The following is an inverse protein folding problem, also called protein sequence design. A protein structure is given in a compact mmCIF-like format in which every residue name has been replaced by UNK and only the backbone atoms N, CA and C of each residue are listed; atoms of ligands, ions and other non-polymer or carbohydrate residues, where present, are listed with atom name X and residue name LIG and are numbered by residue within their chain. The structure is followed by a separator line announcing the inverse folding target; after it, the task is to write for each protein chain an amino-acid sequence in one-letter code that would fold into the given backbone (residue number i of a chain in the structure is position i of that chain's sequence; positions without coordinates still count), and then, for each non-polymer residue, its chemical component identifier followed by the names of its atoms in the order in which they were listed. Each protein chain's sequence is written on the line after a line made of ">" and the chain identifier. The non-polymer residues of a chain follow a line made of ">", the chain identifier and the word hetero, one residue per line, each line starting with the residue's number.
data_IF_280547788267
#
_entry.id   IF_280547788267
#
_cell.length_a   1.000
_cell.length_b   1.000
_cell.length_c   1.000
_cell.angle_alpha   90.00
_cell.angle_beta   90.00
_cell.angle_gamma   90.00
#
_symmetry.space_group_name_H-M   'P 1'
#
loop_
_entity.id
_entity.type
_entity.pdbx_description
1 polymer ?
#
# COMPACT_ATOMS: atom_id res chain seq x y z
N UNK A 1 10.29 42.09 -14.52
CA UNK A 1 10.87 40.86 -14.38
C UNK A 1 10.17 39.76 -13.84
N UNK A 2 9.75 38.97 -14.17
CA UNK A 2 8.36 37.93 -13.90
C UNK A 2 8.79 36.74 -12.65
N UNK A 3 8.68 37.15 -11.19
CA UNK A 3 8.59 36.10 -9.97
C UNK A 3 8.81 34.78 -11.00
N UNK A 4 9.58 33.65 -11.25
CA UNK A 4 8.68 32.30 -11.91
C UNK A 4 8.14 31.69 -10.21
N UNK A 5 6.56 31.50 -11.01
CA UNK A 5 6.39 30.28 -9.71
C UNK A 5 7.00 29.21 -9.25
N UNK A 6 7.10 28.98 -8.06
CA UNK A 6 7.71 27.87 -7.83
C UNK A 6 7.09 26.50 -7.79
N UNK A 7 7.68 25.10 -8.81
CA UNK A 7 7.40 23.87 -8.81
C UNK A 7 7.00 23.27 -8.12
N UNK A 8 6.34 22.71 -7.92
CA UNK A 8 5.52 21.99 -6.93
C UNK A 8 6.08 20.55 -6.52
N UNK A 9 6.67 19.88 -5.36
CA UNK A 9 7.11 18.97 -5.10
C UNK A 9 5.75 17.74 -5.32
N UNK A 10 6.67 16.53 -6.25
CA UNK A 10 5.83 15.89 -6.39
C UNK A 10 5.28 14.82 -5.26
N UNK A 11 5.75 14.82 -4.10
CA UNK A 11 4.70 13.80 -3.15
C UNK A 11 4.39 14.85 -2.43
N UNK A 12 4.39 16.41 -2.21
CA UNK A 12 3.22 17.10 -2.00
C UNK A 12 2.02 17.13 -2.97
N UNK A 13 2.39 16.81 -4.25
CA UNK A 13 1.24 16.66 -5.12
C UNK A 13 0.26 15.31 -5.06
N UNK A 14 0.95 14.52 -4.75
CA UNK A 14 0.78 13.03 -4.28
C UNK A 14 -0.04 13.02 -3.36
N UNK A 15 0.36 13.23 -1.64
CA UNK A 15 -0.43 13.73 -0.55
C UNK A 15 -1.77 14.56 -0.80
N UNK A 16 -1.77 15.67 -1.60
CA UNK A 16 -2.79 16.79 -1.60
C UNK A 16 -3.63 15.88 -2.56
N UNK A 17 -3.26 14.87 -3.21
CA UNK A 17 -4.71 14.01 -4.28
C UNK A 17 -5.00 13.50 -3.46
N UNK A 18 -3.76 12.45 -3.15
CA UNK A 18 -4.62 11.18 -1.81
C UNK A 18 -5.57 11.92 -0.63
N UNK A 19 -5.43 13.16 0.09
CA UNK A 19 -6.43 14.14 0.91
C UNK A 19 -7.57 14.26 0.42
N UNK A 20 -7.17 15.15 -1.34
CA UNK A 20 -8.63 15.28 -2.02
C UNK A 20 -9.18 13.97 -2.87
N UNK A 21 -9.15 13.13 -2.70
CA UNK A 21 -9.53 12.29 -2.97
C UNK A 21 -10.44 11.10 -2.17
N UNK A 22 -10.47 11.89 -0.63
CA UNK A 22 -11.40 10.77 0.29
C UNK A 22 -12.27 11.67 0.60
N UNK A 23 -13.87 11.02 0.08
CA UNK A 23 -14.68 11.94 -0.15
C UNK A 23 -15.05 11.97 1.39
N UNK A 24 -14.91 12.26 2.56
CA UNK A 24 -14.93 12.53 3.64
C UNK A 24 -13.65 13.19 4.30
N UNK A 25 -13.11 14.59 3.92
CA UNK A 25 -12.43 15.23 4.99
C UNK A 25 -13.03 15.47 6.08
N UNK A 26 -12.39 14.86 6.94
CA UNK A 26 -12.58 15.27 8.49
C UNK A 26 -12.52 16.76 8.54
N UNK A 27 -13.15 17.90 9.38
CA UNK A 27 -12.53 18.67 10.01
C UNK A 27 -11.62 19.22 11.30
N UNK A 28 -10.96 19.98 10.84
CA UNK A 28 -9.92 19.89 11.76
C UNK A 28 -10.41 20.91 13.16
N UNK A 29 -11.59 21.44 13.35
CA UNK A 29 -12.64 21.91 14.46
C UNK A 29 -13.68 20.97 14.33
N UNK A 30 -14.92 20.30 15.42
CA UNK A 30 -15.74 19.69 15.56
C UNK A 30 -16.01 21.12 16.00
N UNK A 31 -17.76 21.05 15.15
CA UNK A 31 -18.59 21.93 15.38
C UNK A 31 -18.60 21.78 17.08
N UNK A 32 -18.84 23.07 17.70
CA UNK A 32 -19.22 23.08 19.21
C UNK A 32 -20.09 22.18 19.60
N UNK A 33 -19.57 20.78 20.24
CA UNK A 33 -20.09 19.69 20.92
C UNK A 33 -19.72 18.12 21.17
N UNK A 34 -18.60 18.14 19.88
CA UNK A 34 -17.61 17.09 20.06
C UNK A 34 -16.05 17.61 19.01
N UNK A 35 -15.30 18.14 19.92
CA UNK A 35 -13.88 18.52 19.40
C UNK A 35 -13.52 17.49 19.10
N UNK A 36 -13.28 16.57 17.51
CA UNK A 36 -12.50 15.60 17.26
C UNK A 36 -10.99 15.46 17.73
N UNK A 37 -10.40 16.98 18.27
CA UNK A 37 -9.22 16.86 18.63
C UNK A 37 -8.34 17.38 20.14
N UNK A 38 -8.22 16.99 20.65
CA UNK A 38 -7.87 17.04 21.88
C UNK A 38 -7.68 19.02 21.84
N UNK A 39 -7.08 19.84 23.28
CA UNK A 39 -6.83 20.84 23.15
C UNK A 39 -5.29 21.67 23.20
N UNK A 40 -4.64 20.34 23.33
CA UNK A 40 -2.86 20.47 22.33
C UNK A 40 -3.04 20.22 21.25
N UNK A 41 -3.62 19.75 20.35
CA UNK A 41 -3.74 18.89 19.02
C UNK A 41 -4.56 20.62 18.37
N UNK A 42 -5.66 20.96 19.12
CA UNK A 42 -6.25 22.37 18.32
C UNK A 42 -5.17 23.22 18.25
N UNK A 43 -4.35 23.56 19.48
CA UNK A 43 -3.07 24.61 19.73
C UNK A 43 -2.33 24.19 18.69
N UNK A 44 -2.00 22.92 18.05
CA UNK A 44 -0.57 22.44 16.98
C UNK A 44 -1.69 23.07 15.75
N UNK A 45 -2.64 22.79 15.55
CA UNK A 45 -2.87 23.12 14.41
C UNK A 45 -3.40 24.72 13.67
N UNK A 46 -3.67 25.21 15.01
CA UNK A 46 -3.76 26.80 14.93
C UNK A 46 -1.91 27.18 14.92
N UNK A 47 -1.36 26.33 15.37
CA UNK A 47 0.57 27.07 15.35
C UNK A 47 0.69 26.96 14.16
N UNK A 48 0.33 25.70 13.29
CA UNK A 48 0.51 24.99 11.65
C UNK A 48 -0.04 25.81 11.13
N UNK A 49 -1.09 26.79 11.08
CA UNK A 49 -1.86 27.64 10.35
C UNK A 49 -0.66 28.99 10.01
N UNK A 50 -0.12 29.58 11.68
CA UNK A 50 0.28 30.52 11.61
C UNK A 50 1.52 30.28 11.06
N UNK A 51 2.54 29.01 10.90
CA UNK A 51 3.53 28.71 10.03
C UNK A 51 3.52 28.71 8.66
N UNK A 52 1.96 28.75 8.44
CA UNK A 52 1.94 28.36 6.74
C UNK A 52 1.66 27.46 6.25
N UNK A 53 2.16 26.03 7.16
CA UNK A 53 1.62 24.92 6.76
C UNK A 53 0.61 24.31 6.46
N UNK A 54 -0.56 24.65 7.17
CA UNK A 54 -1.75 24.37 6.81
C UNK A 54 -2.90 26.22 5.96
N UNK A 55 -3.48 25.65 5.32
CA UNK A 55 -4.72 26.77 5.45
C UNK A 55 -6.22 26.36 6.32
N UNK A 56 -6.44 27.52 6.56
CA UNK A 56 -7.94 27.74 6.84
C UNK A 56 -8.54 27.61 5.50
N UNK A 57 -9.49 26.39 5.73
CA UNK A 57 -10.74 26.67 4.76
C UNK A 57 -11.88 26.35 5.66
N UNK A 58 -13.25 27.34 5.43
CA UNK A 58 -14.13 27.74 6.08
C UNK A 58 -15.28 27.08 5.25
N UNK A 59 -16.20 26.46 5.49
CA UNK A 59 -17.15 25.25 4.52
C UNK A 59 -18.53 25.60 5.54
N UNK A 60 -19.54 26.80 5.08
CA UNK A 60 -20.65 26.71 5.90
C UNK A 60 -21.48 25.76 4.87
N UNK A 61 -21.90 24.98 5.79
CA UNK A 61 -23.32 24.28 5.86
C UNK A 61 -24.00 24.88 4.98
N UNK A 62 -25.22 24.21 4.13
CA UNK A 62 -26.28 24.63 3.90
C UNK A 62 -27.06 25.45 4.82
N UNK A 63 -27.82 26.47 4.70
CA UNK A 63 -28.23 27.30 5.54
C UNK A 63 -29.72 26.63 6.21
N UNK A 64 -29.79 26.16 7.30
CA UNK A 64 -30.87 25.15 7.83
C UNK A 64 -31.58 26.26 8.54
N UNK A 65 -33.23 26.72 8.14
CA UNK A 65 -34.19 27.45 8.61
C UNK A 65 -33.76 27.83 10.08
N UNK A 66 -33.69 29.49 10.57
CA UNK A 66 -33.97 29.38 12.05
C UNK A 66 -32.36 29.28 13.11
N UNK A 67 -30.71 29.00 12.46
CA UNK A 67 -29.99 28.54 13.19
C UNK A 67 -28.97 29.45 12.45
N UNK A 68 -27.68 30.47 12.71
CA UNK A 68 -27.06 30.60 12.51
C UNK A 68 -25.51 29.24 13.42
N UNK A 69 -25.20 28.51 12.50
CA UNK A 69 -24.45 27.44 12.81
C UNK A 69 -22.97 28.26 12.22
N UNK A 70 -21.78 27.76 13.09
CA UNK A 70 -20.41 28.09 13.32
C UNK A 70 -20.08 27.14 12.35
N UNK A 71 -19.40 27.89 11.21
CA UNK A 71 -18.68 27.41 9.83
C UNK A 71 -17.48 26.37 10.91
N UNK A 72 -17.65 25.07 9.60
CA UNK A 72 -16.68 24.36 10.06
C UNK A 72 -15.46 24.66 9.21
N UNK A 73 -14.06 24.71 9.97
CA UNK A 73 -13.23 25.33 9.49
C UNK A 73 -12.21 23.80 9.29
N UNK A 74 -11.94 23.73 8.05
CA UNK A 74 -10.60 22.78 7.76
C UNK A 74 -9.23 23.39 7.71
N UNK A 75 -8.25 22.67 7.88
CA UNK A 75 -6.70 22.91 7.48
C UNK A 75 -6.63 21.83 6.33
N UNK A 76 -6.41 22.26 5.28
CA UNK A 76 -5.60 21.81 4.10
C UNK A 76 -4.04 21.75 4.33
N UNK A 77 -3.42 21.23 3.76
CA UNK A 77 -2.04 20.58 3.93
C UNK A 77 -1.18 21.56 3.03
N UNK A 78 -0.48 22.79 3.12
CA UNK A 78 -0.20 23.44 2.02
C UNK A 78 1.41 23.09 1.55
N UNK A 79 1.75 23.58 0.53
CA UNK A 79 2.99 23.30 0.19
C UNK A 79 3.98 23.04 0.86
N UNK A 80 4.23 24.07 1.47
CA UNK A 80 5.26 24.05 2.71
C UNK A 80 4.74 23.54 3.89
N UNK A 81 3.69 23.00 4.47
CA UNK A 81 3.41 21.99 5.12
C UNK A 81 3.53 20.49 4.29
N UNK A 82 3.02 20.31 3.35
CA UNK A 82 4.22 19.02 2.68
C UNK A 82 5.44 18.92 2.73
N UNK A 83 5.75 19.98 2.24
CA UNK A 83 7.52 19.77 1.91
C UNK A 83 8.18 19.86 3.27
N UNK A 84 7.53 19.67 4.19
CA UNK A 84 7.98 19.76 5.80
C UNK A 84 7.93 18.61 6.48
N UNK A 85 6.82 17.91 5.58
CA UNK A 85 6.76 16.90 5.97
C UNK A 85 7.49 15.61 4.80
N UNK A 86 7.72 15.96 3.95
CA UNK A 86 8.49 15.31 2.64
C UNK A 86 9.83 15.18 3.29
N UNK A 87 10.18 16.74 3.31
CA UNK A 87 11.84 16.62 3.61
C UNK A 87 12.11 16.77 5.41
N UNK A 88 11.75 15.53 6.24
CA UNK A 88 11.74 15.59 7.74
C UNK A 88 13.16 15.68 7.86
N UNK A 89 13.57 16.56 8.68
CA UNK A 89 14.96 17.01 8.89
C UNK A 89 14.85 15.92 10.47
N UNK A 90 15.82 14.71 9.89
CA UNK A 90 15.97 13.73 10.55
C UNK A 90 15.42 12.47 10.41
N UNK A 91 16.08 11.24 9.91
CA UNK A 91 15.74 9.87 9.83
C UNK A 91 14.49 9.46 10.09
N UNK A 92 14.17 9.64 11.27
CA UNK A 92 12.86 9.22 11.82
C UNK A 92 11.87 10.08 11.52
N UNK A 93 11.70 11.20 10.79
CA UNK A 93 10.43 12.01 10.81
C UNK A 93 9.60 11.53 9.56
N UNK A 94 10.12 11.17 8.14
CA UNK A 94 9.47 10.08 6.96
C UNK A 94 8.38 9.15 7.61
N UNK A 95 9.39 8.22 8.46
CA UNK A 95 8.95 6.73 8.95
C UNK A 95 7.83 7.22 10.06
N UNK A 96 8.40 8.04 10.95
CA UNK A 96 7.19 8.51 12.12
C UNK A 96 5.88 8.91 11.18
N UNK A 97 5.90 9.76 10.19
CA UNK A 97 4.54 10.10 9.78
C UNK A 97 3.82 9.02 8.71
N UNK A 98 4.84 8.08 8.06
CA UNK A 98 4.48 7.49 7.60
C UNK A 98 3.37 6.38 8.23
N UNK A 99 3.85 6.09 9.45
CA UNK A 99 3.82 5.28 10.87
C UNK A 99 2.34 5.88 11.58
N UNK A 100 2.37 6.86 11.78
CA UNK A 100 1.01 7.84 11.78
C UNK A 100 0.01 7.81 11.13
N UNK A 101 0.51 7.81 9.90
CA UNK A 101 -1.02 8.19 8.94
C UNK A 101 -1.63 6.77 8.45
N UNK A 102 -0.36 5.58 8.96
CA UNK A 102 -0.94 3.98 8.88
C UNK A 102 -1.65 3.45 10.14
N UNK A 103 -1.18 4.59 11.33
CA UNK A 103 -2.17 3.98 12.21
C UNK A 103 -3.51 5.00 12.44
N UNK A 104 -3.22 5.63 11.85
CA UNK A 104 -4.69 6.71 11.67
C UNK A 104 -5.38 6.32 10.62
N UNK A 105 -5.45 5.67 9.71
CA UNK A 105 -6.02 4.74 8.56
C UNK A 105 -6.27 3.45 8.95
N UNK A 106 -5.49 2.80 9.91
CA UNK A 106 -5.80 1.96 10.43
C UNK A 106 -7.00 1.87 11.40
N UNK A 107 -6.59 2.96 12.39
CA UNK A 107 -8.10 3.28 13.31
C UNK A 107 -9.45 3.63 12.24
N UNK A 108 -9.43 4.99 11.71
CA UNK A 108 -10.65 4.56 10.56
C UNK A 108 -10.95 3.68 9.64
N UNK A 109 -10.21 2.50 9.71
CA UNK A 109 -10.60 1.08 9.24
C UNK A 109 -11.42 0.42 10.58
N UNK A 110 -11.03 0.31 11.47
CA UNK A 110 -11.52 0.35 12.68
C UNK A 110 -12.88 0.99 13.58
N UNK A 111 -12.93 2.25 12.83
CA UNK A 111 -14.17 2.77 13.22
C UNK A 111 -15.39 1.78 12.83
N UNK A 112 -16.60 1.30 13.76
CA UNK A 112 -17.54 0.46 13.11
C UNK A 112 -18.30 1.35 12.14
N UNK A 113 -18.06 1.66 10.77
CA UNK A 113 -18.83 1.90 9.96
C UNK A 113 -19.81 0.96 8.85
N UNK A 114 -20.93 0.95 8.83
CA UNK A 114 -21.95 0.08 8.16
C UNK A 114 -21.06 0.14 6.58
N UNK A 115 -21.21 -0.72 6.46
CA UNK A 115 -20.80 -0.40 4.64
C UNK A 115 -19.30 -0.39 4.39
N UNK A 116 -18.39 -1.01 4.54
CA UNK A 116 -17.15 -1.22 4.59
C UNK A 116 -16.32 -1.57 2.88
N UNK A 117 -17.13 -2.07 2.25
CA UNK A 117 -15.75 -2.52 0.89
C UNK A 117 -15.72 -1.51 -0.16
N UNK A 118 -16.12 -0.59 0.08
CA UNK A 118 -15.58 0.85 -0.90
C UNK A 118 -13.88 1.10 -0.11
N UNK A 119 -13.99 1.35 0.86
CA UNK A 119 -12.46 1.78 1.42
C UNK A 119 -11.39 0.80 1.09
N UNK A 120 -11.42 -0.16 1.05
CA UNK A 120 -10.21 -1.23 1.21
C UNK A 120 -9.88 -1.26 -0.27
N UNK A 121 -11.06 -1.25 -1.28
CA UNK A 121 -10.95 -1.21 -2.98
C UNK A 121 -10.51 -0.08 -3.48
N UNK A 122 -10.41 0.74 -2.56
CA UNK A 122 -10.25 2.23 -2.83
C UNK A 122 -8.61 2.57 -2.19
N UNK A 123 -7.89 1.73 -1.24
CA UNK A 123 -6.60 1.86 -0.41
C UNK A 123 -5.84 0.68 -1.94
N UNK A 124 -6.31 -0.64 -2.10
CA UNK A 124 -5.74 -1.32 -3.08
C UNK A 124 -5.73 -0.81 -4.08
N UNK A 125 -6.32 -0.03 -4.93
CA UNK A 125 -6.49 0.50 -6.16
C UNK A 125 -5.43 1.83 -6.18
N UNK A 126 -5.31 2.49 -5.14
CA UNK A 126 -4.19 3.53 -4.88
C UNK A 126 -2.69 3.15 -4.54
N UNK A 127 -2.74 1.83 -3.71
CA UNK A 127 -1.48 0.89 -3.78
C UNK A 127 -0.85 0.48 -5.38
N UNK A 128 -1.84 -0.31 -6.02
CA UNK A 128 -1.98 -0.64 -7.32
C UNK A 128 -1.50 0.66 -8.35
N UNK A 129 -1.78 1.65 -8.34
CA UNK A 129 -1.78 2.99 -9.48
C UNK A 129 -0.12 3.55 -8.71
N UNK A 130 0.71 2.86 -8.07
CA UNK A 130 1.92 3.45 -7.45
C UNK A 130 2.19 2.51 -7.31
N UNK A 131 2.10 1.07 -7.60
CA UNK A 131 3.36 -0.04 -7.81
C UNK A 131 3.49 0.13 -9.70
N UNK A 132 2.71 0.45 -10.39
CA UNK A 132 2.79 0.64 -11.27
C UNK A 132 3.69 2.08 -11.75
N UNK A 133 3.57 3.13 -10.60
CA UNK A 133 3.89 4.12 -11.79
C UNK A 133 5.49 3.91 -11.48
N UNK A 134 5.76 3.56 -10.24
CA UNK A 134 7.23 3.60 -9.90
C UNK A 134 7.96 1.99 -10.95
N UNK A 135 7.17 1.04 -11.23
CA UNK A 135 7.62 -0.40 -11.91
C UNK A 135 8.04 0.95 -13.28
N UNK A 136 7.17 1.84 -13.90
CA UNK A 136 7.50 2.77 -14.86
C UNK A 136 8.29 3.11 -15.21
N UNK A 137 8.61 4.27 -13.59
CA UNK A 137 9.87 5.46 -13.88
C UNK A 137 10.88 4.10 -13.59
N UNK A 138 11.18 2.97 -12.70
CA UNK A 138 12.41 2.43 -13.12
C UNK A 138 13.14 1.53 -14.44
N UNK A 139 11.91 1.32 -15.32
CA UNK A 139 12.22 0.98 -16.59
C UNK A 139 12.71 2.01 -17.49
N UNK A 140 12.18 3.10 -17.24
CA UNK A 140 12.28 4.27 -18.14
C UNK A 140 13.66 4.61 -17.75
N UNK A 141 14.14 4.41 -16.81
CA UNK A 141 15.86 5.23 -15.96
C UNK A 141 16.20 3.78 -16.60
N UNK A 142 16.54 2.65 -16.43
CA UNK A 142 16.68 1.52 -17.02
C UNK A 142 17.15 1.53 -18.42
N UNK A 143 16.44 2.18 -19.28
CA UNK A 143 15.89 2.14 -20.96
C UNK A 143 17.31 3.50 -21.47
N UNK A 144 17.00 4.66 -20.56
CA UNK A 144 18.19 5.46 -20.77
C UNK A 144 19.43 5.01 -20.16
N UNK A 145 19.56 4.53 -18.67
CA UNK A 145 20.97 4.25 -18.77
C UNK A 145 21.92 3.01 -19.82
N UNK A 146 20.98 2.12 -19.88
CA UNK A 146 21.28 1.64 -21.66
C UNK A 146 21.67 2.59 -22.56
N UNK A 147 21.00 3.44 -22.76
CA UNK A 147 21.48 4.32 -24.35
C UNK A 147 22.33 5.05 -23.40
N UNK A 148 22.20 5.75 -22.52
CA UNK A 148 23.80 6.40 -22.28
C UNK A 148 24.94 5.40 -22.46
N UNK A 149 24.99 4.06 -21.85
CA UNK A 149 26.43 3.31 -21.85
C UNK A 149 26.49 2.96 -23.47
N UNK A 150 25.59 2.75 -24.04
CA UNK A 150 25.61 2.28 -25.38
C UNK A 150 26.04 3.29 -26.30
N UNK A 151 25.85 4.73 -26.08
CA UNK A 151 26.20 6.26 -26.82
C UNK A 151 27.66 5.93 -26.51
N UNK A 152 28.04 6.00 -25.24
CA UNK A 152 29.52 6.57 -24.64
C UNK A 152 30.75 5.01 -25.05
N UNK A 153 30.44 3.92 -25.45
CA UNK A 153 31.10 2.54 -25.88
C UNK A 153 31.72 2.86 -27.03
N UNK A 154 32.01 3.99 -28.29
CA UNK A 154 32.95 4.46 -29.60
C UNK A 154 34.14 4.71 -28.70
N UNK A 155 34.66 3.87 -28.92
CA UNK A 155 36.25 3.86 -28.98
C UNK A 155 37.14 4.45 -28.21
N UNK A 156 37.47 4.31 -27.35
CA UNK A 156 38.64 4.99 -26.39
C UNK A 156 38.43 5.95 -25.57
N UNK A 157 37.88 6.25 -24.88
CA UNK A 157 36.91 7.54 -23.79
C UNK A 157 36.99 6.68 -22.52
N UNK A 158 38.26 5.93 -21.28
CA UNK A 158 37.09 5.59 -20.21
C UNK A 158 36.87 6.69 -19.16
N UNK A 159 35.96 7.65 -20.00
CA UNK A 159 36.00 8.62 -19.22
C UNK A 159 34.44 8.20 -17.95
N UNK A 160 34.27 7.99 -17.03
CA UNK A 160 32.88 7.64 -16.42
C UNK A 160 31.88 9.00 -15.89
N UNK A 161 32.46 10.38 -16.54
CA UNK A 161 31.64 11.60 -16.57
C UNK A 161 30.30 11.61 -17.19
N UNK A 162 30.05 10.95 -18.22
CA UNK A 162 28.85 10.68 -19.17
C UNK A 162 27.56 10.12 -18.47
N UNK A 163 28.35 8.81 -18.21
CA UNK A 163 26.96 8.21 -17.65
C UNK A 163 26.87 8.26 -15.76
N UNK A 164 28.07 8.82 -14.91
CA UNK A 164 27.59 9.98 -13.80
C UNK A 164 26.67 11.15 -13.56
N UNK A 165 26.39 11.78 -15.35
CA UNK A 165 25.47 12.95 -15.86
C UNK A 165 24.45 12.15 -15.83
N UNK A 166 24.65 10.96 -17.02
CA UNK A 166 22.90 10.29 -17.09
C UNK A 166 21.96 9.98 -15.91
N UNK A 167 22.84 9.24 -15.20
CA UNK A 167 22.61 8.97 -13.56
C UNK A 167 22.10 10.14 -12.78
N UNK A 168 22.57 11.00 -12.78
CA UNK A 168 22.63 11.95 -12.02
C UNK A 168 20.80 13.22 -12.29
N UNK A 169 20.95 13.13 -13.75
CA UNK A 169 19.61 13.74 -14.59
C UNK A 169 18.90 13.30 -14.55
N UNK A 170 18.76 11.87 -14.62
CA UNK A 170 17.86 10.98 -14.75
C UNK A 170 17.24 10.57 -12.68
N UNK A 171 17.95 10.77 -11.75
CA UNK A 171 17.82 11.06 -10.41
C UNK A 171 16.93 12.30 -10.98
N UNK A 172 17.46 13.89 -10.89
CA UNK A 172 17.03 14.54 -10.69
C UNK A 172 15.74 15.17 -11.62
N UNK A 173 15.36 13.75 -12.44
CA UNK A 173 14.09 14.19 -12.94
C UNK A 173 13.29 12.96 -12.91
N UNK A 174 13.93 11.96 -11.75
CA UNK A 174 12.95 11.29 -10.59
C UNK A 174 12.46 12.35 -9.30
N UNK A 175 13.71 13.28 -9.14
CA UNK A 175 12.93 14.12 -7.99
C UNK A 175 12.17 15.58 -8.59
N UNK A 176 12.21 15.34 -9.93
CA UNK A 176 11.36 16.77 -10.99
C UNK A 176 9.89 16.40 -11.41
N UNK A 177 8.86 17.27 -11.12
CA UNK A 177 7.86 16.58 -11.28
C UNK A 177 7.36 15.26 -12.44
N UNK A 178 6.45 14.75 -12.41
CA UNK A 178 5.93 13.82 -13.02
C UNK A 178 5.18 14.59 -14.13
N UNK A 179 5.09 14.95 -15.10
CA UNK A 179 4.57 15.04 -16.38
C UNK A 179 3.50 14.79 -16.16
N UNK A 180 2.07 15.07 -16.07
CA UNK A 180 1.11 14.07 -16.07
C UNK A 180 0.90 13.48 -17.42
N UNK A 181 1.16 12.25 -17.46
CA UNK A 181 1.01 11.38 -18.89
C UNK A 181 -0.86 10.96 -18.45
N UNK A 182 -1.44 11.43 -19.13
CA UNK A 182 -2.58 11.18 -19.32
C UNK A 182 -2.35 9.69 -19.71
N UNK A 183 -2.41 8.56 -19.37
CA UNK A 183 -2.21 6.85 -19.55
C UNK A 183 -3.85 6.54 -20.10
N UNK A 184 -4.10 6.38 -21.41
CA UNK A 184 -5.08 5.68 -21.86
C UNK A 184 -5.40 4.41 -21.14
N UNK A 185 -6.62 4.13 -20.95
CA UNK A 185 -7.08 2.98 -20.37
C UNK A 185 -6.79 2.14 -21.41
N UNK A 186 -5.44 1.52 -21.19
CA UNK A 186 -5.56 -0.25 -22.49
C UNK A 186 -6.21 -1.23 -20.86
N UNK A 187 -7.35 -2.03 -21.22
CA UNK A 187 -7.65 -2.55 -20.91
C UNK A 187 -6.98 -4.01 -21.82
N UNK A 188 -6.42 -4.98 -21.52
CA UNK A 188 -5.98 -6.13 -22.35
C UNK A 188 -4.81 -6.82 -22.06
N UNK A 189 -4.40 -7.54 -21.09
CA UNK A 189 -3.15 -8.04 -21.05
C UNK A 189 -3.90 -9.40 -21.12
N UNK A 190 -3.33 -10.28 -21.94
CA UNK A 190 -3.84 -12.00 -21.84
C UNK A 190 -4.14 -12.71 -21.03
N UNK A 191 -4.96 -13.14 -20.58
CA UNK A 191 -5.35 -14.56 -20.01
C UNK A 191 -4.94 -15.77 -20.91
N UNK A 192 -4.12 -16.15 -20.34
CA UNK A 192 -3.17 -17.25 -20.98
C UNK A 192 -4.24 -18.29 -20.25
N UNK A 193 -4.06 -19.20 -20.33
CA UNK A 193 -5.01 -20.83 -20.18
C UNK A 193 -4.41 -21.90 -19.37
N UNK A 194 -3.60 -20.96 -18.41
CA UNK A 194 -2.62 -21.68 -17.40
C UNK A 194 -3.62 -22.05 -16.45
N UNK A 195 -5.17 -21.21 -15.63
CA UNK A 195 -5.17 -21.08 -14.29
C UNK A 195 -6.66 -21.35 -13.98
N UNK A 196 -7.02 -22.40 -15.53
CA UNK A 196 -8.36 -22.43 -15.12
C UNK A 196 -8.67 -23.90 -14.54
N UNK A 197 -7.43 -24.94 -14.24
CA UNK A 197 -7.15 -25.89 -13.44
C UNK A 197 -7.07 -25.62 -11.68
N UNK A 198 -6.52 -24.54 -11.68
CA UNK A 198 -6.48 -23.94 -10.26
C UNK A 198 -7.82 -23.62 -9.38
N UNK A 199 -8.97 -22.88 -10.08
CA UNK A 199 -9.80 -22.23 -9.99
C UNK A 199 -9.98 -22.48 -8.61
N UNK A 200 -10.09 -24.08 -8.50
CA UNK A 200 -10.87 -25.19 -7.36
C UNK A 200 -9.98 -25.54 -6.61
N UNK A 201 -8.54 -25.25 -6.57
CA UNK A 201 -7.53 -25.45 -5.37
C UNK A 201 -8.48 -25.31 -4.19
N UNK A 202 -8.38 -23.86 -3.89
CA UNK A 202 -9.30 -23.59 -2.59
C UNK A 202 -10.45 -24.10 -1.63
N UNK A 203 -11.39 -24.71 -2.78
CA UNK A 203 -12.16 -25.88 -2.67
C UNK A 203 -11.73 -27.15 -1.96
N UNK A 204 -11.01 -27.75 -2.81
CA UNK A 204 -10.59 -29.05 -2.67
C UNK A 204 -9.56 -28.97 -1.62
N UNK A 205 -8.52 -27.77 -1.09
CA UNK A 205 -7.80 -28.05 0.11
C UNK A 205 -8.74 -27.83 1.32
N UNK A 206 -9.57 -27.39 1.43
CA UNK A 206 -10.73 -27.31 2.71
C UNK A 206 -11.56 -28.70 2.82
N UNK A 207 -11.80 -29.13 1.43
CA UNK A 207 -12.54 -30.56 1.83
C UNK A 207 -11.25 -31.64 2.21
N UNK A 208 -10.02 -31.46 1.58
CA UNK A 208 -9.37 -32.36 2.48
C UNK A 208 -8.85 -31.88 4.08
N UNK A 209 -8.65 -30.96 4.57
CA UNK A 209 -8.37 -30.43 5.72
C UNK A 209 -9.53 -31.05 6.96
N UNK A 210 -10.98 -30.66 6.26
CA UNK A 210 -12.25 -31.37 6.76
C UNK A 210 -12.17 -32.51 6.99
N UNK A 211 -11.79 -33.62 6.30
CA UNK A 211 -11.91 -35.04 5.76
C UNK A 211 -10.67 -35.16 6.88
N UNK A 212 -9.29 -34.92 6.96
CA UNK A 212 -8.69 -35.40 7.78
C UNK A 212 -8.67 -34.52 9.47
N UNK A 213 -9.44 -33.54 9.50
CA UNK A 213 -10.06 -33.18 10.51
C UNK A 213 -10.97 -34.11 11.53
N UNK A 214 -11.85 -34.90 10.26
CA UNK A 214 -12.98 -35.80 11.23
C UNK A 214 -12.38 -37.31 11.61
N UNK A 215 -11.22 -37.67 10.80
CA UNK A 215 -10.15 -38.75 11.25
C UNK A 215 -9.38 -38.14 12.45
N UNK A 216 -8.50 -37.28 12.47
CA UNK A 216 -7.53 -36.75 13.13
C UNK A 216 -8.14 -35.45 13.76
N UNK A 217 -7.86 -35.57 15.61
CA UNK A 217 -8.37 -34.26 16.27
C UNK A 217 -7.05 -33.17 16.17
N UNK A 218 -5.99 -33.06 15.90
CA UNK A 218 -4.95 -32.36 15.34
C UNK A 218 -5.09 -31.81 14.04
N UNK A 219 -5.58 -32.21 12.87
CA UNK A 219 -5.94 -31.39 11.69
C UNK A 219 -4.39 -32.08 10.58
N UNK A 220 -4.15 -31.56 9.52
CA UNK A 220 -3.26 -31.99 8.72
C UNK A 220 -1.96 -31.25 8.70
N UNK A 221 -0.87 -31.88 8.12
CA UNK A 221 0.50 -31.22 8.17
C UNK A 221 0.34 -30.59 6.77
N UNK A 222 1.01 -29.71 6.46
CA UNK A 222 1.23 -28.50 5.12
C UNK A 222 1.44 -29.88 3.81
N UNK A 223 2.74 -30.41 4.54
CA UNK A 223 2.96 -31.32 3.21
C UNK A 223 2.45 -32.55 3.03
N UNK A 224 1.35 -33.07 3.83
CA UNK A 224 0.19 -34.04 3.42
C UNK A 224 -1.02 -33.53 2.77
N UNK A 225 -1.05 -32.36 3.42
CA UNK A 225 -2.35 -31.36 2.06
C UNK A 225 -1.57 -31.16 0.29
N UNK A 226 -0.45 -30.71 1.05
CA UNK A 226 0.41 -30.55 -0.99
C UNK A 226 0.60 -31.54 -1.71
N UNK A 227 0.88 -32.76 -0.91
CA UNK A 227 1.32 -34.02 -1.73
C UNK A 227 -0.55 -34.57 -2.61
N UNK A 228 -1.20 -34.28 -1.20
CA UNK A 228 -3.12 -34.36 -1.64
C UNK A 228 -3.07 -33.74 -2.64
N UNK A 229 -3.20 -32.45 -2.84
CA UNK A 229 -3.20 -31.17 -3.93
C UNK A 229 -2.69 -31.68 -5.01
N UNK A 230 -1.16 -31.58 -5.22
CA UNK A 230 -0.47 -31.66 -6.31
C UNK A 230 -0.89 -33.19 -6.74
N UNK A 231 -1.21 -34.33 -6.93
CA UNK A 231 -1.90 -35.71 -7.21
C UNK A 231 -3.39 -35.17 -7.75
N UNK A 232 -4.14 -34.21 -7.56
CA UNK A 232 -5.26 -33.21 -8.44
C UNK A 232 -4.76 -32.20 -9.44
N UNK A 233 -3.86 -31.58 -8.88
CA UNK A 233 -3.51 -30.64 -9.52
C UNK A 233 -2.07 -30.48 -9.95
N UNK A 234 -1.44 -31.16 -11.27
CA UNK A 234 -0.06 -31.81 -11.38
C UNK A 234 0.74 -30.41 -11.92
N UNK A 235 -0.16 -29.25 -11.92
CA UNK A 235 0.77 -27.95 -12.37
C UNK A 235 0.65 -27.72 -10.80
N UNK A 236 0.16 -27.63 -9.96
CA UNK A 236 0.34 -26.86 -8.69
C UNK A 236 2.22 -26.58 -8.55
N UNK A 237 2.19 -25.16 -8.39
CA UNK A 237 3.14 -24.73 -8.00
C UNK A 237 3.20 -24.37 -5.87
N UNK A 238 4.50 -24.33 -5.92
CA UNK A 238 4.22 -24.09 -3.66
C UNK A 238 4.11 -22.78 -3.75
N UNK A 239 4.04 -21.74 -4.32
CA UNK A 239 3.54 -20.42 -4.44
C UNK A 239 2.30 -20.07 -5.02
N UNK A 240 1.39 -21.15 -5.49
CA UNK A 240 -0.02 -20.94 -5.61
C UNK A 240 -0.28 -21.90 -4.58
N UNK A 241 -0.11 -22.70 -4.11
CA UNK A 241 -0.63 -23.40 -2.65
C UNK A 241 -0.48 -22.63 -1.45
N UNK A 242 0.38 -21.99 -1.36
CA UNK A 242 0.77 -20.75 -0.50
C UNK A 242 -0.12 -19.72 -0.63
N UNK A 243 -0.28 -19.01 -1.68
CA UNK A 243 -1.43 -18.41 -1.97
C UNK A 243 -3.10 -18.59 -1.60
N UNK A 244 -3.11 -19.74 -2.07
CA UNK A 244 -4.38 -20.79 -1.69
C UNK A 244 -5.03 -20.69 -0.07
N UNK A 245 -3.55 -21.14 0.29
CA UNK A 245 -3.63 -21.00 2.26
C UNK A 245 -3.78 -19.60 2.77
N UNK A 246 -3.41 -18.70 2.46
CA UNK A 246 -3.10 -17.23 2.83
C UNK A 246 -4.51 -16.80 2.26
N UNK A 247 -5.29 -17.13 1.54
CA UNK A 247 -6.69 -16.95 0.83
C UNK A 247 -7.72 -17.55 1.98
N UNK A 248 -7.72 -18.57 2.56
CA UNK A 248 -8.05 -19.40 3.06
C UNK A 248 -8.24 -18.86 4.94
N UNK A 249 -6.78 -18.81 5.13
CA UNK A 249 -6.83 -18.32 6.60
C UNK A 249 -7.41 -16.95 6.62
N UNK A 250 -7.05 -15.86 5.77
CA UNK A 250 -7.82 -14.44 5.97
C UNK A 250 -9.18 -14.57 5.49
N UNK A 251 -9.76 -15.63 5.12
CA UNK A 251 -11.24 -15.39 5.17
C UNK A 251 -11.68 -16.53 6.25
N UNK A 252 -10.78 -17.08 7.08
CA UNK A 252 -11.30 -17.75 8.36
C UNK A 252 -11.82 -19.12 7.94
N UNK A 253 -11.56 -19.42 7.25
CA UNK A 253 -11.79 -21.02 6.35
C UNK A 253 -10.88 -21.96 6.93
N UNK A 254 -9.67 -21.75 7.14
CA UNK A 254 -8.67 -22.70 7.81
C UNK A 254 -7.90 -21.79 9.00
N UNK A 255 -7.76 -22.86 9.91
CA UNK A 255 -6.30 -21.69 10.45
C UNK A 255 -5.38 -22.34 10.58
N UNK A 256 -3.77 -21.34 10.12
CA UNK A 256 -2.86 -22.03 10.10
C UNK A 256 -1.82 -22.20 11.94
N UNK A 257 -1.58 -23.14 11.99
CA UNK A 257 -0.93 -23.35 13.18
C UNK A 257 0.84 -23.57 13.00
N UNK A 258 1.35 -22.65 14.59
CA UNK A 258 2.89 -22.61 14.28
C UNK A 258 3.47 -24.17 14.37
N UNK A 259 4.61 -24.33 13.56
CA UNK A 259 5.82 -25.47 14.19
C UNK A 259 6.11 -25.44 15.49
N UNK A 260 5.74 -26.01 16.50
CA UNK A 260 6.52 -26.39 18.07
C UNK A 260 7.66 -26.61 18.07
N UNK A 261 8.47 -27.00 17.16
CA UNK A 261 10.27 -27.50 17.20
C UNK A 261 10.66 -26.91 16.26
N UNK A 262 11.97 -27.19 16.67
CA UNK A 262 12.96 -26.43 15.91
C UNK A 262 12.91 -26.78 13.98
N UNK A 263 13.63 -26.01 13.04
CA UNK A 263 13.53 -26.03 12.15
C UNK A 263 14.62 -27.01 11.17
N UNK A 264 15.00 -27.64 11.91
CA UNK A 264 15.92 -28.84 11.30
C UNK A 264 15.12 -29.84 11.35
N UNK A 265 14.09 -29.99 12.42
CA UNK A 265 13.08 -31.44 12.54
C UNK A 265 12.18 -31.19 11.69
N UNK A 266 11.89 -30.13 10.78
CA UNK A 266 11.01 -29.68 9.41
C UNK A 266 11.35 -31.51 8.66
N UNK A 267 9.88 -31.86 8.22
CA UNK A 267 10.12 -32.48 7.57
C UNK A 267 10.52 -32.10 5.45
N UNK A 268 9.65 -30.92 5.21
CA UNK A 268 9.82 -30.22 4.12
C UNK A 268 9.33 -29.03 4.59
N UNK A 269 10.65 -27.74 4.82
CA UNK A 269 10.76 -26.56 4.89
C UNK A 269 10.59 -25.97 3.67
N UNK A 270 10.77 -26.33 2.83
CA UNK A 270 10.28 -25.42 1.16
C UNK A 270 8.70 -25.42 1.35
N UNK A 271 7.48 -25.81 2.13
CA UNK A 271 6.49 -25.85 1.94
C UNK A 271 6.31 -25.22 3.28
N UNK A 272 6.95 -24.68 4.21
CA UNK A 272 6.45 -23.60 5.27
C UNK A 272 5.94 -22.29 4.97
N UNK A 273 5.42 -21.68 5.65
CA UNK A 273 4.53 -20.63 5.51
C UNK A 273 4.89 -19.93 6.33
N UNK A 274 5.63 -18.53 6.07
CA UNK A 274 5.96 -16.90 7.10
C UNK A 274 4.90 -16.21 7.33
N UNK A 275 4.17 -16.19 8.19
CA UNK A 275 3.26 -14.88 8.79
C UNK A 275 3.68 -14.78 10.29
N UNK A 276 3.78 -13.01 10.34
CA UNK A 276 4.54 -12.38 10.96
C UNK A 276 5.75 -13.22 11.82
N UNK A 277 6.52 -13.37 11.18
CA UNK A 277 8.48 -14.10 12.16
C UNK A 277 7.74 -15.60 12.52
N UNK A 278 6.33 -15.93 12.62
CA UNK A 278 6.29 -17.03 12.90
C UNK A 278 5.86 -18.27 11.71
N UNK A 279 6.72 -19.54 11.58
CA UNK A 279 6.53 -20.44 10.83
C UNK A 279 5.73 -21.32 10.98
N UNK A 280 4.45 -21.72 10.19
CA UNK A 280 2.97 -21.95 10.17
C UNK A 280 3.48 -23.30 9.13
N UNK A 281 2.76 -24.97 9.67
CA UNK A 281 2.97 -26.00 9.34
C UNK A 281 2.03 -26.72 9.65
N UNK A 282 1.00 -26.81 10.50
CA UNK A 282 0.17 -27.43 10.66
C UNK A 282 -1.47 -26.51 10.30
N UNK A 283 -2.36 -27.19 9.66
CA UNK A 283 -3.59 -26.61 8.99
C UNK A 283 -4.57 -27.61 9.82
N UNK A 284 -5.89 -26.51 10.54
CA UNK A 284 -6.82 -26.93 10.90
C UNK A 284 -7.74 -26.21 10.13
N UNK A 285 -9.35 -26.68 10.31
CA UNK A 285 -10.45 -25.97 9.91
C UNK A 285 -10.76 -25.11 10.84
N UNK A 286 -11.36 -23.99 10.29
CA UNK A 286 -11.75 -23.13 11.43
C UNK A 286 -12.84 -23.48 11.90
N UNK A 287 -12.97 -23.53 13.47
CA UNK A 287 -14.37 -24.03 13.84
C UNK A 287 -15.26 -22.74 14.03
#
# INVERSE_FOLDING_TARGET
>A
MAKAKPATDPVVAGLRAAVHALPNLLPLVGSKGKALFTKAEASAAEQAVAAGYLTKREVSPPPVKGKKKPGVVYGLLTEAGARKVALGGGDDGVRAILNDLRDGVTRLGSSPRTGGDGVAAAIDRAAETCAAALKAAVSDLRAEVLAAVTAGTGANSADPGPVLAALRSALDRVGAEPTVIKVPVVSDAPTGPRDAGLANLPDDALAFVAAVARERSVGCDVAELYDHLRTRHPGLSIGAFHDALRQLDAAGRVRLRDWPRMLDEMPRPELALFINHTVMYHVQPAR
#
